data_IF_561347947915
#
_entry.id   IF_561347947915
#
_cell.length_a   1.000
_cell.length_b   1.000
_cell.length_c   1.000
_cell.angle_alpha   90.00
_cell.angle_beta   90.00
_cell.angle_gamma   90.00
#
_symmetry.space_group_name_H-M   'P 1'
#
loop_
_entity.id
_entity.type
_entity.pdbx_description
1 polymer ?
#
# COMPACT_ATOMS: atom_id res chain seq x y z
N UNK A 1 6.57 -3.35 -1.08
CA UNK A 1 5.79 -3.08 -0.50
C UNK A 1 5.06 -1.79 -0.56
N UNK A 2 5.58 -0.53 -0.01
CA UNK A 2 5.54 1.22 -0.52
C UNK A 2 5.23 0.85 -2.08
N UNK A 3 5.55 0.72 -2.44
CA UNK A 3 5.76 0.85 -4.42
C UNK A 3 4.55 0.62 -4.99
N UNK A 4 4.50 -0.49 -4.53
CA UNK A 4 3.05 -1.63 -4.96
C UNK A 4 1.74 -0.53 -4.22
N UNK A 5 1.73 -0.15 -2.85
CA UNK A 5 0.36 0.74 -2.79
C UNK A 5 0.42 1.92 -3.67
N UNK A 6 1.72 2.96 -3.31
CA UNK A 6 1.90 3.90 -4.76
C UNK A 6 0.90 3.72 -6.22
N UNK A 7 1.49 2.60 -6.18
CA UNK A 7 0.73 2.25 -7.79
C UNK A 7 -0.40 1.84 -7.75
N UNK A 8 -1.29 1.16 -6.90
CA UNK A 8 -2.56 1.41 -7.06
C UNK A 8 -3.25 2.11 -6.25
N UNK A 9 -2.52 3.22 -5.28
CA UNK A 9 -3.47 4.18 -4.98
C UNK A 9 -3.63 5.26 -6.18
N UNK A 10 -2.15 5.07 -7.59
CA UNK A 10 -2.69 6.27 -8.46
C UNK A 10 -3.27 5.33 -9.68
N UNK A 11 -3.29 3.97 -10.04
CA UNK A 11 -4.42 3.59 -10.96
C UNK A 11 -3.11 3.09 -12.15
N UNK A 12 -1.78 2.98 -11.56
CA UNK A 12 -0.47 2.55 -12.39
C UNK A 12 0.12 0.81 -12.19
N UNK A 13 -1.01 0.26 -11.58
CA UNK A 13 -0.53 -1.06 -11.24
C UNK A 13 -0.91 -2.25 -12.24
N UNK A 14 -1.43 -1.58 -13.79
CA UNK A 14 -1.52 -2.33 -14.55
C UNK A 14 -2.64 -3.69 -14.42
N UNK A 15 -2.50 -4.70 -14.79
CA UNK A 15 -3.25 -6.06 -14.54
C UNK A 15 -3.97 -6.30 -13.51
N UNK A 16 -3.04 -5.98 -12.37
CA UNK A 16 -2.84 -6.12 -10.79
C UNK A 16 -4.45 -4.97 -10.34
N UNK A 17 -4.19 -4.13 -11.15
CA UNK A 17 -5.15 -2.41 -10.56
C UNK A 17 -6.53 -3.36 -9.45
N UNK A 18 -6.31 -3.11 -8.35
CA UNK A 18 -7.74 -2.65 -7.65
C UNK A 18 -9.00 -2.11 -8.09
N UNK A 19 -10.12 -2.24 -8.61
CA UNK A 19 -10.99 -2.30 -9.37
C UNK A 19 -11.75 -0.92 -8.83
N UNK A 20 -11.50 -0.43 -7.98
CA UNK A 20 -12.45 0.50 -6.58
C UNK A 20 -10.85 1.43 -6.60
N UNK A 21 -11.36 3.21 -6.29
CA UNK A 21 -10.16 3.87 -5.81
C UNK A 21 -10.04 3.29 -4.73
N UNK A 22 -8.64 3.83 -4.40
CA UNK A 22 -7.62 3.35 -3.04
C UNK A 22 -7.65 4.79 -2.36
N UNK A 23 -8.12 5.06 -1.77
CA UNK A 23 -8.04 6.23 -0.98
C UNK A 23 -7.54 6.27 0.20
N UNK A 24 -7.44 4.84 0.96
CA UNK A 24 -6.50 4.82 1.96
C UNK A 24 -5.92 3.51 1.90
N UNK A 25 -4.39 3.35 2.20
CA UNK A 25 -4.14 2.17 2.14
C UNK A 25 -3.07 1.94 3.45
N UNK A 26 -3.09 0.46 4.00
CA UNK A 26 -2.30 0.18 5.17
C UNK A 26 -1.14 -0.75 4.61
N UNK A 27 0.37 -0.54 5.09
CA UNK A 27 1.81 -1.05 5.16
C UNK A 27 1.45 -1.82 6.52
N UNK A 28 1.82 -3.45 6.23
CA UNK A 28 2.06 -3.55 7.55
C UNK A 28 3.66 -4.69 7.22
N UNK A 29 4.67 -3.96 7.86
CA UNK A 29 6.00 -5.11 7.93
C UNK A 29 6.42 -5.64 8.87
N UNK A 30 6.88 -6.60 9.17
CA UNK A 30 7.58 -7.38 10.43
C UNK A 30 9.15 -7.01 9.60
N UNK A 31 9.97 -7.19 10.98
CA UNK A 31 11.40 -7.29 11.16
C UNK A 31 11.59 -8.70 11.77
N UNK A 32 12.68 -8.79 12.01
CA UNK A 32 13.70 -9.80 12.95
C UNK A 32 13.76 -9.41 13.99
N UNK A 33 12.98 -10.54 14.67
CA UNK A 33 13.03 -9.99 16.72
C UNK A 33 11.79 -9.36 16.73
N UNK A 34 10.35 -9.50 16.07
CA UNK A 34 9.07 -9.33 16.60
C UNK A 34 9.12 -7.66 16.54
N UNK A 35 9.70 -7.17 15.28
CA UNK A 35 9.77 -5.34 15.61
C UNK A 35 8.46 -5.53 14.49
N UNK A 36 7.98 -4.88 14.55
CA UNK A 36 6.17 -4.61 13.15
C UNK A 36 6.61 -3.35 13.27
N UNK A 37 6.95 -2.36 11.97
CA UNK A 37 6.08 -1.26 11.80
C UNK A 37 4.60 -1.30 11.02
N UNK A 38 3.77 -0.41 11.39
CA UNK A 38 2.48 -0.22 10.44
C UNK A 38 2.32 1.08 9.79
N UNK A 39 2.10 1.81 8.99
CA UNK A 39 1.77 2.70 7.89
C UNK A 39 0.79 2.76 7.24
N UNK A 40 0.05 3.98 7.21
CA UNK A 40 -0.88 4.07 6.70
C UNK A 40 -1.16 5.52 5.91
N UNK A 41 -1.40 5.64 4.58
CA UNK A 41 -1.13 6.36 3.84
C UNK A 41 -2.51 7.01 3.39
N UNK A 42 -2.91 7.89 2.77
CA UNK A 42 -4.37 8.24 2.57
C UNK A 42 -3.85 9.35 1.19
N UNK A 43 -4.64 9.47 0.10
CA UNK A 43 -4.79 10.16 -1.41
C UNK A 43 -5.25 11.39 -0.82
N UNK A 44 -4.24 12.57 -1.19
CA UNK A 44 -5.12 14.12 -0.99
C UNK A 44 -6.01 13.97 -2.69
#
# INVERSE_FOLDING_TARGET
>A
EVYEIVKQMRGEAGKRQIKKPVNIAVQHNHGYGMHSAVTVYKKR
#
